data_IF_978585470827
#
_entry.id   IF_978585470827
#
_cell.length_a   1.000
_cell.length_b   1.000
_cell.length_c   1.000
_cell.angle_alpha   90.00
_cell.angle_beta   90.00
_cell.angle_gamma   90.00
#
_symmetry.space_group_name_H-M   'P 1'
#
loop_
_entity.id
_entity.type
_entity.pdbx_description
1 polymer ?
#
# COMPACT_ATOMS: atom_id res chain seq x y z
N UNK A 1 -24.26 23.02 -29.48
CA UNK A 1 -24.41 21.93 -28.35
C UNK A 1 -24.04 20.63 -28.46
N UNK A 2 -22.96 20.47 -27.86
CA UNK A 2 -22.91 18.99 -28.24
C UNK A 2 -23.25 18.06 -26.75
N UNK A 3 -24.09 17.22 -27.28
CA UNK A 3 -24.90 16.19 -26.29
C UNK A 3 -23.83 15.53 -25.05
N UNK A 4 -24.62 15.96 -23.68
CA UNK A 4 -23.73 14.83 -23.06
C UNK A 4 -24.36 13.46 -22.93
N UNK A 5 -22.80 12.61 -23.75
CA UNK A 5 -23.29 11.37 -23.84
C UNK A 5 -23.29 10.69 -22.27
N UNK A 6 -24.58 10.06 -21.59
CA UNK A 6 -24.87 9.03 -20.82
C UNK A 6 -23.97 7.74 -21.02
N UNK A 7 -22.82 8.01 -20.35
CA UNK A 7 -21.70 6.95 -19.88
C UNK A 7 -22.65 6.32 -18.80
N UNK A 8 -23.42 4.95 -19.47
CA UNK A 8 -23.92 3.96 -18.85
C UNK A 8 -22.62 3.20 -17.72
N UNK A 9 -22.20 3.53 -16.45
CA UNK A 9 -21.30 2.84 -15.63
C UNK A 9 -21.97 1.72 -15.46
N UNK A 10 -21.58 0.32 -15.84
CA UNK A 10 -21.90 -0.95 -14.86
C UNK A 10 -20.87 -1.07 -13.62
N UNK A 11 -21.65 -0.94 -12.71
CA UNK A 11 -21.02 -0.81 -11.19
C UNK A 11 -20.99 -2.70 -10.94
N UNK A 12 -20.14 -2.93 -10.74
CA UNK A 12 -20.37 -4.08 -10.25
C UNK A 12 -19.65 -4.35 -8.83
N UNK A 13 -20.84 -4.87 -7.42
CA UNK A 13 -20.28 -4.59 -6.42
C UNK A 13 -19.82 -5.67 -6.04
N UNK A 14 -18.57 -5.75 -5.09
CA UNK A 14 -17.68 -7.10 -4.93
C UNK A 14 -17.88 -6.42 -3.49
N UNK A 15 -18.40 -7.66 -2.74
CA UNK A 15 -19.28 -8.10 -1.48
C UNK A 15 -17.81 -8.97 -0.69
N UNK A 16 -17.67 -8.80 0.44
CA UNK A 16 -17.15 -10.03 1.65
C UNK A 16 -17.43 -10.09 2.27
N UNK A 17 -17.52 -10.60 3.35
CA UNK A 17 -17.78 -11.16 4.43
C UNK A 17 -16.82 -12.05 5.50
N UNK A 18 -16.02 -11.09 6.15
CA UNK A 18 -15.12 -12.51 7.88
C UNK A 18 -15.74 -13.35 8.44
N UNK A 19 -15.70 -13.96 8.37
CA UNK A 19 -16.40 -15.21 8.69
C UNK A 19 -15.80 -16.21 9.79
N UNK A 20 -14.07 -16.07 10.25
CA UNK A 20 -13.57 -16.73 11.11
C UNK A 20 -11.68 -16.05 11.12
N UNK A 21 -11.49 -15.39 12.05
CA UNK A 21 -10.27 -15.08 12.51
C UNK A 21 -9.13 -15.71 13.05
N UNK A 22 -7.72 -16.31 13.21
CA UNK A 22 -7.19 -17.67 13.40
C UNK A 22 -5.75 -16.76 13.91
N UNK A 23 -5.20 -16.55 15.02
CA UNK A 23 -3.80 -16.41 15.24
C UNK A 23 -2.91 -17.03 15.71
N UNK A 24 -1.06 -17.04 15.38
CA UNK A 24 -0.45 -17.70 15.47
C UNK A 24 0.27 -17.12 16.16
N UNK A 25 1.26 -16.88 17.08
CA UNK A 25 2.35 -16.31 17.70
C UNK A 25 3.96 -16.80 16.88
N UNK A 26 4.61 -16.22 16.11
CA UNK A 26 5.74 -16.54 15.77
C UNK A 26 6.80 -15.50 16.30
N UNK A 27 7.92 -15.78 15.92
CA UNK A 27 9.22 -14.67 16.36
C UNK A 27 8.85 -13.24 16.57
N UNK A 28 8.76 -12.86 15.04
CA UNK A 28 8.52 -11.48 14.70
C UNK A 28 7.15 -10.52 15.05
N UNK A 29 6.02 -11.79 14.62
CA UNK A 29 4.43 -11.49 14.14
C UNK A 29 3.56 -12.31 14.83
N UNK A 30 2.93 -12.25 14.48
CA UNK A 30 1.64 -12.78 14.74
C UNK A 30 1.17 -13.78 13.28
N UNK A 31 0.68 -14.64 13.20
CA UNK A 31 0.63 -15.05 11.65
C UNK A 31 -1.03 -14.98 11.68
N UNK A 32 -1.97 -14.09 10.97
CA UNK A 32 -3.59 -14.08 10.83
C UNK A 32 -4.21 -15.10 9.61
N UNK A 33 -5.09 -15.90 10.13
CA UNK A 33 -5.68 -16.51 8.81
C UNK A 33 -7.17 -15.69 9.10
N UNK A 34 -7.64 -15.27 7.88
CA UNK A 34 -8.90 -15.05 7.66
C UNK A 34 -9.62 -15.25 7.07
N UNK A 35 -10.53 -16.59 7.23
CA UNK A 35 -11.14 -16.80 6.47
C UNK A 35 -12.59 -16.10 6.18
N UNK A 36 -13.20 -15.41 4.75
CA UNK A 36 -13.91 -14.99 4.00
C UNK A 36 -14.66 -15.68 3.39
N UNK A 37 -15.89 -15.63 3.01
CA UNK A 37 -16.61 -15.24 2.35
C UNK A 37 -16.27 -15.49 0.27
N UNK A 38 -15.08 -15.09 0.31
CA UNK A 38 -14.47 -15.58 -0.50
C UNK A 38 -12.85 -16.53 -0.38
N UNK A 39 -12.46 -16.78 0.10
CA UNK A 39 -11.67 -17.47 0.71
C UNK A 39 -10.48 -17.16 1.37
N UNK A 40 -10.05 -17.86 2.53
CA UNK A 40 -8.82 -17.65 3.07
C UNK A 40 -7.77 -16.65 2.32
N UNK A 41 -7.63 -15.46 3.21
CA UNK A 41 -6.34 -14.32 3.34
C UNK A 41 -5.54 -14.94 4.34
N UNK A 42 -4.31 -14.63 4.09
CA UNK A 42 -3.05 -14.60 5.20
C UNK A 42 -2.09 -13.70 5.55
N UNK A 43 -1.50 -13.30 6.54
CA UNK A 43 -0.89 -11.97 6.90
C UNK A 43 -0.17 -12.33 8.55
N UNK A 44 1.02 -11.43 8.15
CA UNK A 44 2.33 -11.88 8.96
C UNK A 44 1.94 -10.18 9.80
N UNK A 45 1.39 -10.54 11.26
CA UNK A 45 0.94 -8.92 11.52
C UNK A 45 1.89 -8.74 12.84
N UNK A 46 2.37 -7.19 12.76
CA UNK A 46 3.60 -6.83 13.10
C UNK A 46 3.00 -5.70 14.54
N UNK A 47 3.19 -6.12 15.28
CA UNK A 47 1.74 -5.15 16.54
C UNK A 47 3.02 -4.34 17.22
N UNK A 48 2.73 -2.65 17.31
CA UNK A 48 2.83 -1.79 17.91
C UNK A 48 1.58 -1.61 18.84
N UNK A 49 2.52 -1.49 19.92
CA UNK A 49 1.41 -1.34 21.97
C UNK A 49 1.03 0.26 21.54
N UNK A 50 -0.19 0.43 21.88
CA UNK A 50 -0.61 1.57 22.46
C UNK A 50 -0.69 2.26 20.89
N UNK A 51 -0.71 2.39 19.64
CA UNK A 51 -0.54 3.00 18.47
C UNK A 51 -2.10 3.03 17.96
N UNK A 52 -2.31 3.60 17.33
CA UNK A 52 -3.27 4.46 16.21
C UNK A 52 -3.04 3.81 14.61
N UNK A 53 -1.69 4.03 14.53
CA UNK A 53 -0.88 3.85 12.78
C UNK A 53 -0.45 2.51 13.05
N UNK A 54 -0.90 2.06 11.42
CA UNK A 54 -0.30 1.25 10.75
C UNK A 54 -0.21 1.35 9.56
N UNK A 55 1.05 0.23 8.34
CA UNK A 55 1.01 0.36 7.79
C UNK A 55 0.81 -1.39 6.96
N UNK A 56 0.69 -1.11 5.80
CA UNK A 56 -0.18 -2.60 5.04
C UNK A 56 1.09 -2.68 4.01
N UNK A 57 1.67 -3.72 3.98
CA UNK A 57 2.73 -3.84 2.61
C UNK A 57 2.24 -5.09 1.74
N UNK A 58 2.31 -4.99 0.04
CA UNK A 58 2.12 -5.62 -0.61
C UNK A 58 3.20 -5.54 -1.57
N UNK A 59 2.95 -7.45 -2.26
CA UNK A 59 4.39 -7.52 -2.86
C UNK A 59 3.45 -7.40 -4.60
N UNK A 60 3.93 -7.89 -5.62
CA UNK A 60 3.38 -7.90 -6.64
C UNK A 60 2.85 -9.38 -7.20
N UNK A 61 3.30 -9.72 -8.78
CA UNK A 61 2.45 -11.01 -9.33
C UNK A 61 2.98 -12.18 -8.83
N UNK A 62 4.03 -12.43 -7.89
CA UNK A 62 4.97 -13.56 -7.35
C UNK A 62 3.99 -13.88 -6.13
N UNK A 63 3.58 -13.44 -5.25
CA UNK A 63 2.80 -13.26 -4.17
C UNK A 63 3.37 -13.47 -3.11
N UNK A 64 2.73 -14.46 -2.53
CA UNK A 64 3.26 -15.14 -0.94
C UNK A 64 3.63 -13.88 -0.24
N UNK A 65 4.62 -13.83 0.56
CA UNK A 65 5.09 -12.98 1.70
C UNK A 65 6.21 -12.18 1.02
N UNK A 66 6.73 -12.33 -0.31
CA UNK A 66 7.86 -11.73 -0.74
C UNK A 66 7.99 -9.80 -0.98
N UNK A 67 9.41 -9.88 -1.07
CA UNK A 67 9.61 -7.94 -0.48
C UNK A 67 10.56 -8.29 -1.60
N UNK A 68 10.23 -6.60 -2.97
CA UNK A 68 11.38 -6.17 -3.37
C UNK A 68 12.44 -5.85 -2.67
N UNK A 69 14.00 -5.11 -3.04
CA UNK A 69 15.07 -4.42 -2.28
C UNK A 69 15.50 -5.31 -0.88
N UNK A 70 15.68 -6.65 -1.50
CA UNK A 70 16.04 -7.35 -0.33
C UNK A 70 15.71 -7.39 1.03
N UNK A 71 14.34 -8.14 0.66
CA UNK A 71 13.26 -8.32 1.78
C UNK A 71 13.36 -7.05 2.80
N UNK A 72 13.01 -6.10 2.17
CA UNK A 72 12.80 -4.72 2.80
C UNK A 72 11.02 -5.10 3.52
N UNK A 73 10.31 -5.34 2.84
CA UNK A 73 9.00 -5.43 4.07
C UNK A 73 9.06 -6.03 5.58
N UNK A 74 10.12 -7.15 5.40
CA UNK A 74 10.42 -7.96 7.19
C UNK A 74 11.27 -6.58 7.88
N UNK A 75 11.83 -5.93 7.22
CA UNK A 75 13.02 -4.92 7.70
C UNK A 75 12.00 -3.83 8.16
N UNK A 76 11.57 -3.43 7.16
CA UNK A 76 10.33 -2.06 7.40
C UNK A 76 9.41 -2.63 8.87
N UNK A 77 9.06 -3.72 8.94
CA UNK A 77 8.11 -3.76 9.94
C UNK A 77 8.02 -4.52 11.16
N UNK A 78 10.08 -4.68 11.29
CA UNK A 78 10.14 -4.77 12.46
C UNK A 78 10.49 -3.39 12.95
N UNK A 79 11.19 -2.61 12.22
CA UNK A 79 11.61 -1.41 12.40
C UNK A 79 10.63 0.10 12.79
N UNK A 80 9.62 -0.17 12.29
CA UNK A 80 8.60 0.84 12.48
C UNK A 80 7.73 0.57 13.83
N UNK A 81 7.90 -0.61 13.99
CA UNK A 81 7.18 -1.06 15.41
C UNK A 81 7.33 -0.18 16.43
N UNK A 82 9.19 0.12 16.37
CA UNK A 82 9.99 0.67 17.18
C UNK A 82 9.29 2.55 17.56
N UNK A 83 8.67 2.73 16.72
CA UNK A 83 8.49 3.89 15.81
C UNK A 83 6.38 4.35 16.23
N UNK A 84 6.07 3.03 16.88
CA UNK A 84 4.75 3.07 17.31
C UNK A 84 3.71 2.95 16.04
N UNK A 85 4.35 2.59 14.84
CA UNK A 85 3.28 1.97 13.79
C UNK A 85 3.45 0.49 13.62
N UNK A 86 2.10 0.10 13.57
CA UNK A 86 1.92 -1.43 13.46
C UNK A 86 2.17 -2.00 12.39
N UNK A 87 2.86 -3.08 11.53
CA UNK A 87 2.67 -3.28 9.89
C UNK A 87 1.87 -4.65 10.00
N UNK A 88 1.28 -4.49 8.67
CA UNK A 88 0.30 -5.93 8.24
C UNK A 88 0.80 -6.40 6.83
N UNK A 89 1.74 -6.96 6.72
CA UNK A 89 2.42 -7.62 5.41
C UNK A 89 0.69 -9.31 4.91
N UNK A 90 0.70 -8.21 3.64
CA UNK A 90 -0.41 -9.46 3.08
C UNK A 90 -0.11 -10.74 1.70
N UNK A 91 -0.32 -11.29 2.05
CA UNK A 91 -0.33 -12.76 0.64
C UNK A 91 -1.53 -12.46 0.35
N UNK A 92 -1.39 -12.04 -1.16
CA UNK A 92 -2.72 -12.20 -1.88
C UNK A 92 -2.99 -13.70 -1.95
N UNK A 93 -4.62 -13.86 -2.29
CA UNK A 93 -5.09 -14.93 -2.82
C UNK A 93 -5.02 -15.40 -3.99
N UNK A 94 -5.20 -14.43 -4.52
CA UNK A 94 -5.04 -14.21 -5.83
C UNK A 94 -4.29 -13.57 -6.68
N UNK A 95 -2.51 -13.79 -6.92
CA UNK A 95 -1.99 -12.53 -7.11
C UNK A 95 -1.75 -12.54 -8.90
N UNK A 96 -3.00 -11.52 -9.31
CA UNK A 96 -3.42 -11.04 -10.94
C UNK A 96 -4.03 -10.95 -11.01
N UNK A 97 -5.45 -10.78 -10.00
CA UNK A 97 -6.80 -10.26 -10.07
C UNK A 97 -7.03 -9.29 -9.22
N UNK A 98 -6.83 -8.06 -10.18
CA UNK A 98 -6.69 -6.74 -9.20
C UNK A 98 -8.19 -6.64 -8.20
N UNK A 99 -8.92 -6.87 -8.26
CA UNK A 99 -10.41 -7.03 -7.48
C UNK A 99 -10.26 -7.77 -6.67
N UNK A 100 -10.10 -9.13 -6.74
CA UNK A 100 -9.38 -9.93 -5.20
C UNK A 100 -8.30 -9.30 -4.24
N UNK A 101 -7.39 -9.25 -5.35
CA UNK A 101 -5.99 -8.19 -4.37
C UNK A 101 -6.50 -6.89 -3.63
N UNK A 102 -7.24 -6.21 -4.03
CA UNK A 102 -8.17 -5.23 -3.89
C UNK A 102 -8.92 -5.71 -1.99
N UNK A 103 -9.75 -6.89 -2.50
CA UNK A 103 -10.88 -7.21 -1.22
C UNK A 103 -9.52 -7.44 -0.56
N UNK A 104 -8.46 -8.12 -0.26
CA UNK A 104 -7.59 -8.48 0.32
C UNK A 104 -7.22 -7.32 1.31
N UNK A 105 -6.45 -6.22 0.93
CA UNK A 105 -6.24 -5.18 1.05
C UNK A 105 -7.08 -4.43 2.09
N UNK A 106 -8.47 -4.09 1.59
CA UNK A 106 -9.61 -3.28 2.18
C UNK A 106 -10.03 -4.57 3.50
N UNK A 107 -10.08 -5.99 3.37
CA UNK A 107 -10.06 -6.79 4.62
C UNK A 107 -8.97 -6.46 5.79
N UNK A 108 -7.58 -6.22 5.49
CA UNK A 108 -6.44 -5.80 6.17
C UNK A 108 -6.82 -4.49 6.59
N UNK A 109 -6.95 -3.53 6.13
CA UNK A 109 -7.90 -2.11 6.45
C UNK A 109 -8.49 -2.65 7.67
N UNK A 110 -9.67 -3.06 7.80
CA UNK A 110 -10.82 -3.62 8.48
C UNK A 110 -10.14 -3.92 9.53
N UNK A 111 -9.09 -5.49 9.98
CA UNK A 111 -8.61 -6.10 10.31
C UNK A 111 -7.58 -5.05 11.55
N UNK A 112 -6.99 -4.10 10.33
CA UNK A 112 -6.50 -3.29 11.93
C UNK A 112 -7.45 -2.29 12.34
N UNK A 113 -8.12 -1.43 11.69
CA UNK A 113 -9.44 -1.22 12.33
C UNK A 113 -10.03 -1.98 13.83
N UNK A 114 -9.67 -3.30 13.87
CA UNK A 114 -9.95 -4.17 14.83
C UNK A 114 -8.95 -3.97 15.63
N UNK A 115 -7.99 -3.81 15.57
CA UNK A 115 -6.93 -3.35 16.64
C UNK A 115 -6.66 -2.21 17.17
N UNK A 116 -8.19 -1.17 16.64
CA UNK A 116 -7.81 0.16 17.04
C UNK A 116 -6.38 0.91 15.93
N UNK A 117 -6.07 0.61 15.00
CA UNK A 117 -5.45 1.34 14.25
C UNK A 117 -6.22 1.85 13.29
N UNK A 118 -6.22 3.43 12.91
CA UNK A 118 -6.85 4.53 12.35
C UNK A 118 -6.38 5.45 11.46
N UNK A 119 -5.02 5.17 11.33
CA UNK A 119 -4.52 6.02 10.09
C UNK A 119 -3.62 5.00 9.74
N UNK A 120 -3.67 4.97 8.19
CA UNK A 120 -3.00 3.81 7.46
C UNK A 120 -2.08 4.81 6.24
N UNK A 121 -0.84 3.67 6.35
CA UNK A 121 0.27 3.82 5.36
C UNK A 121 -0.16 2.99 4.41
N UNK A 122 -0.07 2.62 3.20
CA UNK A 122 0.22 1.86 2.04
C UNK A 122 1.52 1.61 1.38
N UNK A 123 2.43 0.60 1.11
CA UNK A 123 3.15 0.45 0.55
C UNK A 123 2.86 -0.93 -0.47
N UNK A 124 3.45 -0.68 -1.66
CA UNK A 124 2.93 -1.94 -2.95
C UNK A 124 4.23 -1.71 -3.76
N UNK A 125 4.10 -2.86 -4.79
CA UNK A 125 5.34 -3.63 -5.13
C UNK A 125 4.65 -3.73 -6.51
N UNK A 126 5.16 -3.04 -7.59
CA UNK A 126 4.69 -3.58 -9.02
C UNK A 126 3.32 -3.89 -8.99
N UNK A 127 2.39 -4.93 -9.21
CA UNK A 127 0.60 -5.19 -9.19
C UNK A 127 0.40 -4.59 -8.11
N UNK A 128 0.96 -4.54 -7.04
CA UNK A 128 0.58 -4.25 -5.42
C UNK A 128 0.42 -2.43 -5.59
N UNK A 129 1.02 -2.07 -6.45
CA UNK A 129 1.35 -0.57 -6.28
C UNK A 129 -0.04 0.11 -7.20
N UNK A 130 -0.38 -0.79 -7.91
CA UNK A 130 -2.14 -0.62 -8.21
C UNK A 130 -3.05 -1.24 -7.25
N UNK A 131 -3.20 -2.37 -6.75
CA UNK A 131 -4.13 -2.05 -5.31
C UNK A 131 -3.86 -1.29 -4.41
N UNK A 132 -2.61 -1.34 -4.34
CA UNK A 132 -3.16 -0.12 -2.84
C UNK A 132 -3.32 1.52 -3.08
N UNK A 133 -3.29 1.55 -4.75
CA UNK A 133 -3.83 3.05 -5.06
C UNK A 133 -5.45 3.25 -5.44
N UNK A 134 -5.82 1.95 -5.30
CA UNK A 134 -7.47 1.53 -5.48
C UNK A 134 -7.87 1.69 -3.88
N UNK A 135 -7.36 0.75 -3.30
CA UNK A 135 -7.23 0.89 -1.52
C UNK A 135 -7.45 2.25 -1.02
N UNK A 136 -6.78 2.96 -1.17
CA UNK A 136 -6.64 4.32 -0.74
C UNK A 136 -7.68 5.34 -1.24
N UNK A 137 -8.08 4.95 -2.38
CA UNK A 137 -9.05 5.51 -3.31
C UNK A 137 -10.58 5.25 -2.98
N UNK A 138 -10.62 4.18 -2.15
CA UNK A 138 -11.28 3.15 -1.23
C UNK A 138 -11.86 3.51 -0.03
N UNK A 139 -10.78 4.12 0.33
CA UNK A 139 -10.49 4.49 2.26
C UNK A 139 -9.80 5.65 2.45
N UNK A 140 -10.66 6.46 2.54
CA UNK A 140 -9.88 8.24 3.24
C UNK A 140 -9.15 8.28 4.50
N UNK A 141 -8.91 7.06 5.30
CA UNK A 141 -7.65 6.98 6.64
C UNK A 141 -6.74 6.81 6.16
N UNK A 142 -6.58 6.11 4.64
CA UNK A 142 -5.07 6.24 3.92
C UNK A 142 -4.26 7.50 3.55
N UNK A 143 -3.62 7.99 4.39
CA UNK A 143 -2.69 9.59 4.45
C UNK A 143 -1.17 9.29 3.73
N UNK A 144 -0.77 8.37 3.15
CA UNK A 144 0.63 7.85 2.49
C UNK A 144 0.16 6.45 2.26
N UNK A 145 1.01 6.95 0.42
CA UNK A 145 1.08 5.66 0.37
C UNK A 145 2.53 5.76 -1.08
N UNK A 146 3.05 4.77 -0.98
CA UNK A 146 4.23 3.91 -1.59
C UNK A 146 4.10 3.20 -2.43
N UNK A 147 4.92 3.85 -3.68
CA UNK A 147 4.10 2.76 -5.10
C UNK A 147 5.86 2.43 -5.48
N UNK A 148 6.44 1.22 -5.18
CA UNK A 148 7.44 0.75 -5.66
C UNK A 148 7.39 0.19 -7.77
N UNK A 149 7.87 0.13 -8.17
CA UNK A 149 8.38 -0.24 -9.66
C UNK A 149 6.96 -0.40 -10.50
N UNK A 150 6.41 0.14 -10.02
CA UNK A 150 4.36 -0.07 -9.89
C UNK A 150 4.13 -0.19 -11.85
N UNK A 151 3.10 -0.83 -11.54
CA UNK A 151 2.16 -1.17 -12.84
C UNK A 151 1.57 0.12 -13.42
N UNK A 152 1.56 -0.09 -14.65
CA UNK A 152 0.44 1.07 -14.79
C UNK A 152 -1.11 0.55 -15.03
N UNK A 153 -1.59 -0.24 -15.01
CA UNK A 153 -2.89 -1.07 -15.00
C UNK A 153 -3.19 -0.43 -13.91
N UNK A 154 -4.40 -0.17 -13.61
CA UNK A 154 -5.43 0.13 -12.50
C UNK A 154 -5.11 1.35 -11.27
N UNK A 155 -3.65 2.21 -11.59
CA UNK A 155 -2.76 3.38 -10.91
C UNK A 155 -4.38 5.11 -11.34
N UNK A 156 -5.17 5.27 -12.33
CA UNK A 156 -5.91 5.78 -12.45
C UNK A 156 -6.78 6.74 -11.39
N UNK A 157 -6.95 5.85 -10.33
CA UNK A 157 -7.64 6.62 -8.77
C UNK A 157 -6.66 7.71 -8.15
N UNK A 158 -5.09 7.68 -8.65
CA UNK A 158 -4.58 8.30 -8.00
C UNK A 158 -4.74 9.78 -8.28
N UNK A 159 -5.40 10.27 -9.16
CA UNK A 159 -5.80 11.45 -9.61
C UNK A 159 -7.19 12.15 -8.76
N UNK A 160 -7.41 11.07 -7.82
CA UNK A 160 -8.71 11.48 -7.10
C UNK A 160 -8.52 11.06 -6.11
N UNK A 161 -7.60 10.49 -5.58
CA UNK A 161 -6.80 10.79 -3.31
C UNK A 161 -7.25 11.83 -3.09
N UNK A 162 -7.18 11.75 -1.68
CA UNK A 162 -7.74 13.14 -1.15
C UNK A 162 -6.66 14.08 -1.15
N UNK A 163 -6.34 15.43 -1.24
CA UNK A 163 -4.77 16.27 -1.52
C UNK A 163 -4.19 16.36 -0.32
N UNK A 164 -4.33 15.76 1.07
CA UNK A 164 -3.60 15.49 2.06
C UNK A 164 -2.96 14.39 2.31
N UNK A 165 -3.42 13.43 0.81
CA UNK A 165 -2.94 11.93 0.89
C UNK A 165 -1.31 12.00 0.00
N UNK A 166 0.10 11.52 1.07
CA UNK A 166 0.89 11.86 0.51
C UNK A 166 1.69 10.61 -0.78
N UNK A 167 1.98 11.13 -1.29
CA UNK A 167 2.31 9.57 -2.22
C UNK A 167 3.93 10.03 -3.12
N UNK A 168 4.38 8.75 -2.66
CA UNK A 168 6.06 8.25 -3.04
C UNK A 168 6.08 7.45 -4.34
N UNK A 169 6.68 8.02 -4.78
CA UNK A 169 7.20 6.68 -6.15
C UNK A 169 8.41 6.29 -6.41
N UNK A 170 8.67 5.02 -6.15
CA UNK A 170 10.12 4.71 -6.23
C UNK A 170 10.07 3.87 -7.72
N UNK A 171 11.36 3.93 -8.60
CA UNK A 171 11.57 3.36 -9.71
C UNK A 171 13.09 3.14 -10.56
N UNK A 172 13.44 1.09 -11.02
CA UNK A 172 14.55 1.51 -11.30
C UNK A 172 14.77 1.96 -12.47
N UNK A 173 16.01 3.07 -12.86
CA UNK A 173 15.98 2.87 -14.45
C UNK A 173 15.90 1.95 -15.16
N UNK A 174 16.67 0.87 -15.04
CA UNK A 174 17.32 -0.49 -15.92
C UNK A 174 15.62 -0.93 -15.85
N UNK A 175 15.24 -0.98 -15.14
CA UNK A 175 13.57 -1.88 -14.95
C UNK A 175 13.14 -2.56 -16.59
N UNK A 176 13.71 -3.71 -16.88
CA UNK A 176 13.31 -4.14 -17.95
C UNK A 176 11.57 -4.71 -18.19
N UNK A 177 11.20 -4.95 -16.84
CA UNK A 177 9.75 -5.20 -16.45
C UNK A 177 8.88 -4.80 -17.04
N UNK A 178 8.72 -3.13 -16.40
CA UNK A 178 8.10 -2.21 -16.45
C UNK A 178 8.87 -0.73 -16.65
N UNK A 179 8.65 0.07 -17.73
CA UNK A 179 9.49 1.13 -17.62
C UNK A 179 9.31 2.16 -16.56
N UNK A 180 9.93 3.08 -16.05
CA UNK A 180 10.20 4.36 -14.83
C UNK A 180 9.07 5.41 -15.58
N UNK A 181 8.57 5.55 -16.61
CA UNK A 181 7.54 6.24 -17.11
C UNK A 181 6.45 5.95 -16.65
N UNK A 182 5.94 4.99 -16.02
CA UNK A 182 4.81 4.33 -15.52
C UNK A 182 4.60 5.18 -14.08
N UNK A 183 6.13 5.54 -12.99
CA UNK A 183 6.06 5.98 -12.29
C UNK A 183 5.58 7.46 -12.61
N UNK A 184 6.65 7.83 -13.70
CA UNK A 184 6.76 9.40 -13.91
C UNK A 184 5.13 10.12 -14.23
N UNK A 185 4.68 8.77 -15.03
CA UNK A 185 3.47 9.12 -15.39
C UNK A 185 2.20 9.39 -14.13
N UNK A 186 2.16 8.54 -13.05
CA UNK A 186 1.72 8.41 -11.75
C UNK A 186 1.90 9.79 -10.82
N UNK A 187 3.29 9.77 -10.84
CA UNK A 187 4.03 11.16 -10.15
C UNK A 187 2.80 12.45 -10.68
N UNK A 188 2.80 12.25 -11.79
CA UNK A 188 2.24 13.40 -12.82
C UNK A 188 0.72 13.24 -12.49
N UNK A 189 0.06 12.62 -12.24
CA UNK A 189 -1.43 12.66 -12.17
C UNK A 189 -1.84 13.06 -10.24
N UNK A 190 -0.58 12.53 -9.59
CA UNK A 190 -0.92 12.47 -7.92
C UNK A 190 -1.13 13.96 -7.84
N UNK A 191 -1.71 14.02 -6.47
CA UNK A 191 -1.58 15.38 -5.96
C UNK A 191 -0.50 15.81 -4.61
N UNK A 192 -0.09 16.88 -4.77
CA UNK A 192 1.20 17.08 -3.30
C UNK A 192 0.40 17.09 -2.18
N UNK A 193 0.91 16.38 -1.42
CA UNK A 193 2.73 16.05 -0.89
C UNK A 193 2.92 15.02 -2.10
N UNK A 194 4.15 15.02 -2.83
CA UNK A 194 4.43 13.87 -3.78
C UNK A 194 5.68 13.92 -3.91
N UNK A 195 6.51 12.58 -3.92
CA UNK A 195 7.85 12.38 -4.44
C UNK A 195 8.33 11.45 -5.19
N UNK A 196 9.37 11.65 -6.31
CA UNK A 196 9.28 10.33 -7.42
C UNK A 196 11.21 10.16 -7.47
N UNK A 197 11.25 9.20 -7.17
CA UNK A 197 12.69 8.76 -6.88
C UNK A 197 13.17 8.00 -8.41
N UNK A 198 13.86 7.86 -9.18
CA UNK A 198 14.61 7.17 -10.27
C UNK A 198 15.82 6.66 -10.34
N UNK A 199 16.25 5.46 -9.73
CA UNK A 199 17.49 5.22 -9.47
C UNK A 199 18.33 4.90 -10.68
N UNK A 200 19.36 5.24 -10.99
CA UNK A 200 20.11 4.83 -11.67
C UNK A 200 21.61 3.84 -12.03
N UNK A 201 21.79 3.45 -11.10
CA UNK A 201 22.61 2.52 -10.06
C UNK A 201 22.23 1.23 -10.62
N UNK A 202 21.79 0.79 -11.71
CA UNK A 202 21.44 -0.16 -12.50
C UNK A 202 20.42 -1.28 -11.75
N UNK A 203 19.52 0.47 -11.34
CA UNK A 203 18.28 -0.74 -10.26
C UNK A 203 17.69 -0.69 -11.16
N UNK A 204 16.96 -2.48 -10.98
CA UNK A 204 16.01 -3.20 -11.60
C UNK A 204 14.47 -2.93 -11.17
N UNK A 205 13.84 -3.86 -11.66
CA UNK A 205 12.18 -4.18 -11.23
C UNK A 205 11.87 -4.53 -9.88
N UNK A 206 12.86 -5.82 -9.17
CA UNK A 206 13.25 -5.48 -7.74
C UNK A 206 13.60 -5.01 -6.82
N UNK A 207 14.97 -3.78 -7.59
CA UNK A 207 15.36 -2.56 -6.79
C UNK A 207 16.12 -3.03 -5.82
N UNK A 208 16.96 -4.45 -6.19
CA UNK A 208 17.91 -4.97 -5.04
C UNK A 208 19.08 -4.16 -4.84
N UNK A 209 19.34 -3.63 -5.60
CA UNK A 209 20.62 -2.86 -5.96
C UNK A 209 20.80 -1.80 -5.26
N UNK A 210 19.45 -0.96 -5.05
CA UNK A 210 19.59 0.45 -4.57
C UNK A 210 18.79 0.07 -2.89
N UNK A 211 18.60 -1.50 -2.69
CA UNK A 211 18.09 -1.83 -1.41
C UNK A 211 18.29 -0.85 0.28
N UNK A 212 19.28 -0.76 0.22
CA UNK A 212 19.37 0.02 1.46
C UNK A 212 19.23 1.60 1.51
N UNK A 213 19.36 1.97 0.17
CA UNK A 213 18.51 3.39 0.24
C UNK A 213 17.19 3.29 -0.03
N UNK A 214 16.26 2.69 -0.85
CA UNK A 214 15.31 2.19 -0.21
C UNK A 214 14.55 2.08 0.94
N UNK A 215 15.39 1.51 1.83
CA UNK A 215 15.04 0.86 3.05
C UNK A 215 14.75 2.64 3.90
N UNK A 216 15.71 3.06 3.94
CA UNK A 216 15.91 4.50 4.44
C UNK A 216 14.93 5.14 4.14
N UNK A 217 14.75 5.67 3.05
CA UNK A 217 13.64 6.51 1.93
C UNK A 217 12.55 5.98 2.47
N UNK A 218 12.09 4.79 2.25
CA UNK A 218 10.70 4.24 2.32
C UNK A 218 10.10 4.52 3.82
N UNK A 219 11.17 4.42 4.64
CA UNK A 219 11.03 4.52 6.17
C UNK A 219 10.67 5.83 6.57
N UNK A 220 11.88 7.04 6.32
CA UNK A 220 11.54 7.86 6.74
C UNK A 220 10.32 8.74 5.69
N UNK A 221 9.62 8.64 4.94
CA UNK A 221 8.83 8.90 4.19
C UNK A 221 7.44 8.04 5.03
N UNK A 222 7.16 6.77 5.13
CA UNK A 222 6.03 6.47 5.65
C UNK A 222 6.12 7.26 7.87
N UNK A 223 7.39 7.23 8.28
CA UNK A 223 7.25 7.40 9.59
C UNK A 223 6.76 9.53 9.67
N UNK A 224 7.22 10.35 8.36
CA UNK A 224 6.81 11.49 8.12
C UNK A 224 5.42 11.94 7.97
N UNK A 225 4.44 10.49 7.33
CA UNK A 225 3.56 11.10 6.78
C UNK A 225 2.58 10.21 7.84
N UNK A 226 2.82 9.54 8.47
CA UNK A 226 1.85 8.97 9.32
C UNK A 226 1.96 9.96 10.76
N UNK A 227 2.78 10.40 11.60
CA UNK A 227 3.35 10.88 12.40
C UNK A 227 3.04 12.29 12.74
N UNK A 228 2.75 12.90 11.22
CA UNK A 228 2.50 14.43 11.43
C UNK A 228 1.16 14.47 12.25
N UNK A 229 0.78 15.81 12.77
CA UNK A 229 -0.10 16.13 13.67
C UNK A 229 -1.00 16.45 12.56
N UNK A 230 -2.27 15.93 12.52
CA UNK A 230 -3.14 16.93 11.69
C UNK A 230 -3.59 18.29 11.96
N UNK A 231 -2.95 18.74 10.62
CA UNK A 231 -3.15 20.09 10.19
C UNK A 231 -4.79 20.57 10.55
N UNK A 232 -4.96 21.08 11.60
CA UNK A 232 -6.97 21.24 11.67
C UNK A 232 -6.63 22.56 10.64
N UNK A 233 -7.44 22.53 9.50
CA UNK A 233 -7.96 23.74 9.21
C UNK A 233 -8.09 24.71 9.65
N UNK A 234 -7.10 26.03 9.97
CA UNK A 234 -7.13 27.32 11.15
C UNK A 234 -8.23 27.79 10.92
N UNK A 235 -9.17 27.46 11.82
CA UNK A 235 -10.13 28.29 11.97
C UNK A 235 -11.53 27.55 11.40
N UNK A 236 -12.82 26.25 12.75
CA UNK A 236 -13.67 26.64 13.33
C UNK A 236 -13.11 26.73 14.54
N UNK A 237 -13.84 27.78 15.37
CA UNK A 237 -14.30 27.69 16.75
C UNK A 237 -15.88 27.67 16.82
#
# INVERSE_FOLDING_TARGET
>A
MRGTEIIKIEKHDLETVILDVRREQKDLFEFVKIETSRGRIDYAYYRAEGTDKGVIMVTGVGGGFDSPADSLYPRLSADLKDEGISALRIKFRDPKDLAEALIDVLVGLEFLESENVRTFGLIGHSFGGAVIVQAAYNNKKVKTIVMLSTQGRGIDPISFLPKDTSVFLIHGEEDEAISPDVSVLAYNMAHEPKRIEVYDASAGHELDEVSEEIYVEVKDWIIKYLTRPDERPDGEL
#
